data_IF_672416957180
#
_entry.id   IF_672416957180
#
_cell.length_a   1.000
_cell.length_b   1.000
_cell.length_c   1.000
_cell.angle_alpha   90.00
_cell.angle_beta   90.00
_cell.angle_gamma   90.00
#
_symmetry.space_group_name_H-M   'P 1'
#
loop_
_entity.id
_entity.type
_entity.pdbx_description
1 polymer ?
#
# COMPACT_ATOMS: atom_id res chain seq x y z
N UNK A 1 -16.47 -32.82 8.16
CA UNK A 1 -16.39 -32.43 8.06
C UNK A 1 -15.86 -31.91 8.17
N UNK A 2 -16.15 -31.96 7.95
CA UNK A 2 -15.91 -31.49 7.93
C UNK A 2 -15.72 -30.56 8.37
N UNK A 3 -15.68 -31.04 8.59
CA UNK A 3 -15.03 -30.54 8.76
C UNK A 3 -14.77 -29.72 8.65
N UNK A 4 -14.31 -29.89 9.27
CA UNK A 4 -14.21 -29.07 9.04
C UNK A 4 -13.74 -28.37 8.81
N UNK A 5 -13.52 -28.95 8.74
CA UNK A 5 -13.42 -27.62 9.14
C UNK A 5 -12.43 -27.08 9.46
N UNK A 6 -12.17 -27.73 9.92
CA UNK A 6 -12.06 -26.85 9.94
C UNK A 6 -11.35 -26.48 11.08
N UNK A 7 -9.77 -26.13 11.74
CA UNK A 7 -9.81 -25.13 13.05
C UNK A 7 -8.23 -24.23 12.56
N UNK A 8 -7.24 -25.00 12.53
CA UNK A 8 -6.14 -24.52 12.12
C UNK A 8 -6.00 -23.55 10.73
N UNK A 9 -7.04 -24.13 9.88
CA UNK A 9 -7.20 -23.63 8.67
C UNK A 9 -8.13 -22.75 8.67
N UNK A 10 -9.02 -22.54 9.40
CA UNK A 10 -9.97 -21.28 10.08
C UNK A 10 -9.34 -20.10 10.38
N UNK A 11 -8.06 -20.26 10.60
CA UNK A 11 -7.22 -18.75 11.16
C UNK A 11 -6.51 -18.39 10.27
N UNK A 12 -5.72 -19.33 9.51
CA UNK A 12 -5.36 -19.17 8.40
C UNK A 12 -6.53 -18.06 7.25
N UNK A 13 -7.36 -18.94 7.24
CA UNK A 13 -8.22 -18.64 6.25
C UNK A 13 -8.80 -17.26 6.56
N UNK A 14 -9.19 -16.79 8.13
CA UNK A 14 -9.02 -15.34 8.83
C UNK A 14 -8.63 -14.51 8.52
N UNK A 15 -7.41 -14.93 9.07
CA UNK A 15 -6.28 -13.92 8.23
C UNK A 15 -5.93 -13.00 6.85
N UNK A 16 -6.46 -14.17 5.66
CA UNK A 16 -6.93 -13.76 4.63
C UNK A 16 -7.74 -13.00 4.20
N UNK A 17 -9.00 -12.91 4.93
CA UNK A 17 -10.12 -12.15 5.02
C UNK A 17 -10.17 -10.91 5.90
N UNK A 18 -9.51 -10.50 6.53
CA UNK A 18 -8.99 -9.53 7.10
C UNK A 18 -8.51 -8.45 5.99
N UNK A 19 -7.70 -8.78 4.99
CA UNK A 19 -7.01 -8.00 4.18
C UNK A 19 -8.35 -7.83 2.79
N UNK A 20 -7.78 -6.24 2.23
CA UNK A 20 -8.70 -5.42 1.89
C UNK A 20 -7.75 -4.72 0.28
N UNK A 21 -8.18 -5.49 -1.38
CA UNK A 21 -7.73 -5.34 -1.92
C UNK A 21 -7.45 -3.18 -2.21
N UNK A 22 -6.13 -2.45 -1.97
CA UNK A 22 -5.92 -1.37 -1.95
C UNK A 22 -5.51 -0.99 -3.22
N UNK A 23 -5.92 0.09 -3.78
CA UNK A 23 -5.23 0.83 -5.19
C UNK A 23 -4.50 1.83 -4.71
N UNK A 24 -3.51 1.91 -5.14
CA UNK A 24 -2.71 2.99 -5.55
C UNK A 24 -2.48 3.66 -6.81
N UNK A 25 -2.68 4.96 -7.00
CA UNK A 25 -2.18 5.77 -8.19
C UNK A 25 -0.89 6.72 -7.62
N UNK A 26 -0.63 6.92 -8.63
CA UNK A 26 0.67 8.26 -8.96
C UNK A 26 0.81 8.62 -10.09
N UNK A 27 0.88 9.97 -10.27
CA UNK A 27 0.66 10.79 -11.53
C UNK A 27 1.92 10.95 -11.63
N UNK A 28 3.01 10.33 -12.21
CA UNK A 28 4.68 10.98 -12.86
C UNK A 28 4.41 10.68 -14.14
N UNK A 29 3.94 11.06 -15.03
CA UNK A 29 4.38 10.80 -16.50
C UNK A 29 5.78 10.84 -17.03
N UNK A 30 6.37 11.17 -16.20
CA UNK A 30 8.29 11.33 -17.15
C UNK A 30 9.14 10.67 -15.68
N UNK A 31 8.81 9.84 -15.11
CA UNK A 31 9.13 9.21 -14.13
C UNK A 31 9.74 8.23 -14.47
N UNK A 32 11.16 7.55 -14.62
CA UNK A 32 11.49 6.17 -14.84
C UNK A 32 10.88 5.46 -13.68
N UNK A 33 11.10 5.42 -12.66
CA UNK A 33 10.56 4.42 -12.02
C UNK A 33 9.69 4.55 -10.70
N UNK A 34 8.79 4.23 -10.22
CA UNK A 34 8.21 4.67 -8.74
C UNK A 34 7.68 3.60 -8.25
N UNK A 35 7.89 3.31 -6.73
CA UNK A 35 7.77 2.55 -5.82
C UNK A 35 6.54 2.99 -4.84
N UNK A 36 6.35 2.10 -4.17
CA UNK A 36 5.05 2.32 -2.87
C UNK A 36 5.44 1.70 -1.64
N UNK A 37 6.13 2.48 -0.65
CA UNK A 37 6.42 2.36 0.27
C UNK A 37 5.48 2.66 1.55
N UNK A 38 5.35 2.41 2.77
CA UNK A 38 4.44 2.40 4.02
C UNK A 38 5.18 1.47 4.87
N UNK A 39 4.08 1.90 6.01
CA UNK A 39 4.35 1.12 7.31
C UNK A 39 3.82 -0.86 6.95
N UNK A 40 3.26 -1.23 5.52
CA UNK A 40 2.79 -2.51 5.50
C UNK A 40 3.88 -3.09 4.56
N UNK A 41 5.66 -2.48 4.18
CA UNK A 41 6.46 -3.18 3.99
C UNK A 41 7.62 -2.90 4.67
N UNK A 42 7.12 -2.30 6.07
CA UNK A 42 8.69 -1.54 6.68
C UNK A 42 9.49 -0.23 5.87
N UNK A 43 8.83 0.32 4.91
CA UNK A 43 9.20 1.34 4.08
C UNK A 43 10.37 1.14 3.68
N UNK A 44 10.28 -0.28 2.73
CA UNK A 44 10.94 -1.17 1.83
C UNK A 44 11.29 0.01 1.07
N UNK A 45 12.30 0.38 0.21
CA UNK A 45 12.08 0.74 -1.14
C UNK A 45 12.28 0.16 -2.41
N UNK A 46 12.20 -1.33 -2.30
CA UNK A 46 12.69 -2.18 -3.89
C UNK A 46 11.40 -2.97 -3.46
N UNK A 47 10.39 -3.24 -2.70
CA UNK A 47 9.91 -4.25 -2.69
C UNK A 47 8.42 -4.04 -3.09
N UNK A 48 7.84 -3.18 -3.31
CA UNK A 48 7.01 -2.42 -4.34
C UNK A 48 6.31 -1.65 -5.37
N UNK A 49 7.58 -2.36 -6.43
CA UNK A 49 7.27 -1.56 -7.44
C UNK A 49 6.12 -1.16 -7.74
N UNK A 50 5.61 0.20 -8.76
CA UNK A 50 4.45 0.22 -8.83
C UNK A 50 4.14 0.35 -10.52
N UNK A 51 3.38 -0.45 -11.46
CA UNK A 51 3.37 -0.58 -12.60
C UNK A 51 2.89 1.24 -13.51
N UNK A 52 3.31 1.12 -14.92
CA UNK A 52 3.29 2.15 -15.86
C UNK A 52 1.94 2.10 -16.11
N UNK A 53 1.51 2.89 -17.00
CA UNK A 53 -0.13 2.68 -17.32
C UNK A 53 0.37 3.65 -18.81
N UNK A 54 -0.48 2.79 -19.61
CA UNK A 54 -0.16 3.25 -20.99
C UNK A 54 -0.24 5.20 -20.84
N UNK A 55 -1.45 5.51 -20.12
CA UNK A 55 -1.89 7.46 -19.75
C UNK A 55 -0.70 8.16 -19.13
N UNK A 56 0.60 7.29 -18.45
CA UNK A 56 1.43 7.84 -17.90
C UNK A 56 1.28 7.83 -16.52
N UNK A 57 0.15 7.18 -15.91
CA UNK A 57 -0.25 7.06 -14.27
C UNK A 57 0.26 5.87 -13.82
N UNK A 58 1.17 5.70 -12.75
CA UNK A 58 1.48 4.44 -12.35
C UNK A 58 0.47 4.07 -11.22
N UNK A 59 0.29 2.70 -11.34
CA UNK A 59 -0.26 1.90 -10.24
C UNK A 59 0.36 0.59 -9.44
N UNK A 60 -0.35 0.43 -8.80
CA UNK A 60 -0.49 -0.94 -7.97
C UNK A 60 -1.25 -0.94 -6.55
N UNK A 61 -2.13 -2.63 -7.04
CA UNK A 61 -2.86 -3.39 -5.67
C UNK A 61 -2.50 -3.51 -4.76
N UNK A 62 -2.88 -3.22 -3.33
CA UNK A 62 -1.93 -4.01 -2.53
C UNK A 62 -2.87 -4.58 -1.74
N UNK A 63 -2.73 -5.92 -0.84
CA UNK A 63 -3.74 -6.55 0.04
C UNK A 63 -3.32 -6.14 0.93
N UNK A 64 -4.05 -5.06 1.85
CA UNK A 64 -3.94 -4.42 3.44
C UNK A 64 -4.95 -4.87 4.24
N UNK A 65 -4.43 -4.83 5.87
CA UNK A 65 -5.29 -5.10 6.65
C UNK A 65 -6.29 -3.67 7.16
N UNK A 66 -7.41 -3.92 7.64
CA UNK A 66 -8.13 -3.23 8.15
C UNK A 66 -7.37 -1.64 8.90
N UNK A 67 -8.11 -0.83 8.98
CA UNK A 67 -7.13 0.50 9.44
C UNK A 67 -6.85 1.25 9.12
N UNK A 68 -6.06 2.22 9.79
CA UNK A 68 -5.23 3.06 9.30
C UNK A 68 -3.84 3.45 8.24
N UNK A 69 -3.42 3.07 7.20
CA UNK A 69 -2.30 2.52 6.89
C UNK A 69 -1.26 4.18 6.32
N UNK A 70 -0.06 3.94 6.62
CA UNK A 70 0.72 5.49 6.08
C UNK A 70 2.03 4.87 4.98
N UNK A 71 1.42 5.85 3.92
CA UNK A 71 2.81 5.26 2.52
C UNK A 71 2.73 6.65 2.47
N UNK A 72 3.81 6.54 1.36
CA UNK A 72 4.38 7.37 0.39
C UNK A 72 4.39 6.59 -1.26
N UNK A 73 5.22 7.60 -1.84
CA UNK A 73 5.59 7.34 -3.27
C UNK A 73 7.08 7.57 -3.27
N UNK A 74 7.96 6.76 -3.96
CA UNK A 74 8.97 7.44 -3.98
C UNK A 74 9.06 7.19 -5.80
N UNK A 75 9.21 8.28 -5.93
CA UNK A 75 9.27 9.00 -7.31
C UNK A 75 10.47 9.06 -7.92
N UNK A 76 11.51 8.27 -8.53
CA UNK A 76 12.74 8.46 -8.92
C UNK A 76 13.38 8.62 -7.82
N UNK A 77 13.80 7.64 -6.68
CA UNK A 77 13.80 7.58 -5.40
C UNK A 77 13.72 8.96 -4.58
N UNK A 78 12.45 10.24 -5.14
CA UNK A 78 12.30 10.74 -4.11
C UNK A 78 11.26 10.87 -3.30
N UNK A 79 10.82 11.26 -2.19
CA UNK A 79 9.52 11.08 -1.30
C UNK A 79 8.28 11.83 -1.86
N UNK A 80 7.45 11.28 -2.03
CA UNK A 80 6.84 12.15 -2.59
C UNK A 80 5.40 12.03 -1.77
N UNK A 81 4.80 12.90 -1.17
CA UNK A 81 3.24 12.99 -0.44
C UNK A 81 1.41 11.92 -1.67
N UNK A 82 1.06 11.95 -1.48
CA UNK A 82 -0.17 11.25 -2.17
C UNK A 82 -1.45 12.29 -2.27
N UNK A 83 -1.42 13.57 -3.25
CA UNK A 83 -2.24 14.69 -3.50
C UNK A 83 -3.90 14.61 -2.93
N UNK A 84 -4.04 13.10 -3.53
CA UNK A 84 -5.04 12.21 -3.26
C UNK A 84 -5.77 11.28 -2.04
N UNK A 85 -4.65 11.67 -1.01
CA UNK A 85 -4.65 11.23 0.30
C UNK A 85 -5.78 11.18 1.04
N UNK A 86 -6.49 10.61 1.70
CA UNK A 86 -7.43 10.74 2.90
C UNK A 86 -7.08 12.04 3.98
N UNK A 87 -5.64 11.76 4.05
CA UNK A 87 -5.02 13.07 5.01
C UNK A 87 -3.28 12.40 4.92
N UNK A 88 -3.05 13.55 6.09
CA UNK A 88 -1.38 13.23 6.10
C UNK A 88 -1.13 12.95 7.85
N UNK A 89 0.23 12.32 8.17
CA UNK A 89 0.22 12.02 9.51
C UNK A 89 1.51 12.17 9.30
N UNK A 90 2.25 12.31 10.52
CA UNK A 90 4.02 12.05 10.97
C UNK A 90 3.86 11.14 11.41
N UNK A 91 5.42 9.97 10.71
CA UNK A 91 6.05 9.20 10.91
C UNK A 91 6.60 9.12 12.11
N UNK A 92 6.69 7.96 12.41
CA UNK A 92 7.67 7.89 13.92
C UNK A 92 9.15 8.15 14.16
N UNK A 93 9.70 8.86 12.67
CA UNK A 93 10.78 9.64 12.65
C UNK A 93 10.42 11.32 12.21
N UNK A 94 9.08 11.48 12.41
CA UNK A 94 8.45 12.90 12.16
C UNK A 94 8.50 13.45 10.68
N UNK A 95 8.44 12.59 9.74
CA UNK A 95 8.28 12.81 8.37
C UNK A 95 6.87 12.79 7.77
N UNK A 96 6.35 13.79 7.14
CA UNK A 96 5.24 13.56 6.59
C UNK A 96 4.55 12.21 5.76
N UNK A 97 3.45 11.31 5.88
CA UNK A 97 3.37 10.87 5.21
C UNK A 97 1.71 10.73 4.91
N UNK A 98 1.66 10.14 3.59
CA UNK A 98 0.00 9.78 2.96
C UNK A 98 -0.50 8.85 3.96
N UNK A 99 -2.01 9.22 4.12
CA UNK A 99 -2.69 8.17 4.84
C UNK A 99 -3.82 7.40 3.87
N UNK A 100 -3.61 6.20 4.15
CA UNK A 100 -5.31 5.60 3.29
C UNK A 100 -5.43 4.48 4.75
N UNK A 101 -7.75 5.05 4.24
CA UNK A 101 -8.37 4.50 5.36
C UNK A 101 -8.52 2.98 4.53
N UNK A 102 -8.51 1.81 5.37
CA UNK A 102 -8.71 0.03 4.88
C UNK A 102 -10.10 -0.04 5.86
N UNK A 103 -11.09 -0.16 5.29
CA UNK A 103 -12.24 -0.78 5.90
C UNK A 103 -12.31 -2.15 5.84
#
# INVERSE_FOLDING_TARGET
MNTTYDHPVSDRYSAWNNTKPTNFYCDAPGAKAVYLVGDFNHWNPTTHPMERRVDGCWFLQVLLTHGHRQYRFLVDGKPILDPHAAGVAHSEVNEEVSLVAVS
#
